data_IF_910368173301
#
_entry.id   IF_910368173301
#
_cell.length_a   1.000
_cell.length_b   1.000
_cell.length_c   1.000
_cell.angle_alpha   90.00
_cell.angle_beta   90.00
_cell.angle_gamma   90.00
#
_symmetry.space_group_name_H-M   'P 1'
#
loop_
_entity.id
_entity.type
_entity.pdbx_description
1 polymer ?
#
# COMPACT_ATOMS: atom_id res chain seq x y z
N UNK A 1 0.69 14.56 3.68
CA UNK A 1 -0.03 13.24 3.09
C UNK A 1 0.10 11.78 3.52
N UNK A 2 1.48 11.86 2.25
CA UNK A 2 2.13 10.48 2.48
C UNK A 2 2.88 9.84 3.21
N UNK A 3 2.97 10.63 4.91
CA UNK A 3 3.11 10.49 6.33
C UNK A 3 1.71 9.78 6.82
N UNK A 4 0.66 10.36 6.53
CA UNK A 4 -0.42 9.46 6.97
C UNK A 4 -0.91 8.12 6.43
N UNK A 5 -0.54 7.90 4.79
CA UNK A 5 -0.60 6.61 4.89
C UNK A 5 0.27 5.49 5.20
N UNK A 6 1.16 6.05 5.13
CA UNK A 6 2.52 4.99 6.10
C UNK A 6 2.08 5.29 7.78
N UNK A 7 1.96 6.33 8.25
CA UNK A 7 1.13 5.94 9.75
C UNK A 7 -0.15 5.28 9.60
N UNK A 8 -0.92 5.36 8.80
CA UNK A 8 -2.06 4.37 9.07
C UNK A 8 -1.75 2.99 8.84
N UNK A 9 -1.04 2.79 8.15
CA UNK A 9 -0.70 1.37 7.62
C UNK A 9 0.53 0.87 8.93
N UNK A 10 1.73 1.38 9.21
CA UNK A 10 2.13 1.44 10.85
C UNK A 10 1.36 1.35 11.80
N UNK A 11 0.48 2.77 11.69
CA UNK A 11 -0.98 2.41 13.15
C UNK A 11 -1.60 0.89 12.93
N UNK A 12 -1.53 0.64 12.23
CA UNK A 12 -3.00 -0.69 12.05
C UNK A 12 -1.73 -1.66 12.15
N UNK A 13 -0.62 -2.19 11.78
CA UNK A 13 0.31 -2.82 12.15
C UNK A 13 1.19 -2.79 14.18
N UNK A 14 1.18 -1.40 14.17
CA UNK A 14 1.62 -1.81 15.44
C UNK A 14 0.59 -1.93 16.74
N UNK A 15 -0.88 -1.80 16.46
CA UNK A 15 -2.10 -1.89 16.97
C UNK A 15 -1.96 -3.20 16.85
N UNK A 16 -1.67 -3.87 15.87
CA UNK A 16 -1.43 -5.55 15.97
C UNK A 16 -0.51 -6.16 17.20
N UNK A 17 0.72 -5.24 16.82
CA UNK A 17 1.72 -6.07 17.56
C UNK A 17 1.65 -5.94 18.85
N UNK A 18 0.90 -4.80 19.45
CA UNK A 18 0.34 -4.83 21.07
C UNK A 18 -0.52 -5.85 21.77
N UNK A 19 -1.12 -6.12 20.40
CA UNK A 19 -2.15 -7.34 20.93
C UNK A 19 -1.46 -8.90 20.70
N UNK A 20 0.05 -9.09 20.87
CA UNK A 20 0.99 -10.47 21.04
C UNK A 20 0.73 -10.89 22.50
N UNK A 21 0.31 -10.53 23.04
CA UNK A 21 -0.34 -10.99 24.38
C UNK A 21 -1.28 -11.42 24.92
N UNK A 22 -1.87 -11.50 23.86
CA UNK A 22 -3.82 -12.59 24.08
C UNK A 22 -3.82 -13.00 22.38
N UNK A 23 -3.21 -14.30 22.64
CA UNK A 23 -3.45 -15.08 21.37
C UNK A 23 -5.01 -15.58 20.45
N UNK A 24 -5.68 -14.82 20.45
CA UNK A 24 -6.75 -14.74 19.46
C UNK A 24 -6.53 -15.32 18.16
N UNK A 25 -7.29 -16.24 17.35
CA UNK A 25 -6.94 -16.55 15.90
C UNK A 25 -7.80 -15.35 15.55
N UNK A 26 -8.27 -14.34 15.70
CA UNK A 26 -8.28 -13.29 14.62
C UNK A 26 -7.16 -12.37 14.96
N UNK A 27 -5.95 -12.71 15.64
CA UNK A 27 -5.08 -11.34 15.22
C UNK A 27 -4.44 -11.82 14.04
N UNK A 28 -3.98 -13.83 14.56
CA UNK A 28 -3.50 -14.39 13.12
C UNK A 28 -3.86 -14.13 12.23
N UNK A 29 -5.30 -14.13 12.06
CA UNK A 29 -6.02 -14.27 10.44
C UNK A 29 -5.66 -12.49 9.79
N UNK A 30 -5.72 -11.66 10.93
CA UNK A 30 -5.41 -10.04 10.25
C UNK A 30 -4.06 -9.98 9.98
N UNK A 31 -2.88 -10.52 10.40
CA UNK A 31 -1.58 -10.79 9.95
C UNK A 31 -1.40 -11.64 8.78
N UNK A 32 -2.00 -12.74 8.62
CA UNK A 32 -1.94 -13.62 7.84
C UNK A 32 -2.60 -12.61 6.30
N UNK A 33 -3.38 -11.69 6.72
CA UNK A 33 -3.99 -11.12 5.84
C UNK A 33 -2.81 -9.59 4.98
N UNK A 34 -2.41 -8.93 6.00
CA UNK A 34 -1.03 -8.69 5.84
C UNK A 34 0.03 -9.18 5.14
N UNK A 35 0.42 -10.29 5.49
CA UNK A 35 1.59 -11.25 4.52
C UNK A 35 1.23 -11.56 3.19
N UNK A 36 -0.20 -11.78 2.99
CA UNK A 36 -0.72 -11.82 1.45
C UNK A 36 -0.67 -10.46 0.69
N UNK A 37 -0.84 -9.56 1.13
CA UNK A 37 -1.03 -8.32 0.74
C UNK A 37 0.71 -7.71 0.07
N UNK A 38 1.80 -7.69 1.34
CA UNK A 38 2.89 -8.08 0.61
C UNK A 38 3.10 -9.16 -0.58
N UNK A 39 3.02 -10.29 -0.48
CA UNK A 39 3.39 -11.49 -1.62
C UNK A 39 3.06 -11.60 -2.92
N UNK A 40 1.25 -10.70 -2.53
CA UNK A 40 0.78 -10.85 -3.99
C UNK A 40 0.08 -8.89 -4.20
N UNK A 41 1.11 -8.02 -3.53
CA UNK A 41 0.25 -6.69 -4.58
C UNK A 41 0.50 -6.29 -5.45
N UNK A 42 1.14 -6.72 -6.28
CA UNK A 42 1.82 -7.03 -7.98
C UNK A 42 1.38 -7.69 -8.55
N UNK A 43 0.12 -8.39 -8.12
CA UNK A 43 -0.34 -9.81 -8.44
C UNK A 43 -1.70 -9.35 -8.52
N UNK A 44 -2.34 -10.26 -8.64
CA UNK A 44 -4.01 -10.45 -8.13
C UNK A 44 -4.02 -10.70 -6.61
N UNK A 45 -4.07 -9.82 -6.03
CA UNK A 45 -4.36 -9.53 -4.55
C UNK A 45 -6.07 -8.95 -4.31
N UNK A 46 -6.52 -9.45 -4.78
CA UNK A 46 -8.49 -9.15 -5.14
C UNK A 46 -8.35 -10.15 -3.58
N UNK A 47 -9.61 -9.70 -2.98
CA UNK A 47 -10.53 -10.18 -1.56
C UNK A 47 -10.71 -11.93 -2.60
N UNK A 48 -11.19 -11.77 -3.52
CA UNK A 48 -11.48 -13.18 -4.07
C UNK A 48 -10.08 -13.80 -4.03
N UNK A 49 -8.82 -13.87 -4.92
CA UNK A 49 -7.52 -14.34 -4.53
C UNK A 49 -7.30 -14.82 -2.76
N UNK A 50 -7.39 -13.59 -2.06
CA UNK A 50 -7.10 -13.66 -0.44
C UNK A 50 -8.24 -14.64 -0.38
N UNK A 51 -9.29 -14.58 -0.44
CA UNK A 51 -10.38 -15.60 0.07
C UNK A 51 -9.98 -17.50 -0.47
N UNK A 52 -9.96 -17.37 -1.17
CA UNK A 52 -9.49 -19.01 -2.07
C UNK A 52 -7.75 -18.97 -1.28
N UNK A 53 -7.12 -18.11 -0.66
CA UNK A 53 -5.43 -18.72 -0.66
C UNK A 53 -5.44 -18.38 0.91
N UNK A 54 -6.42 -18.48 1.86
CA UNK A 54 -6.31 -18.36 2.85
C UNK A 54 -7.81 -19.58 3.74
N UNK A 55 -8.30 -19.71 2.76
CA UNK A 55 -9.52 -20.55 2.58
C UNK A 55 -11.22 -20.27 3.75
N UNK A 56 -11.00 -18.81 3.64
CA UNK A 56 -11.95 -18.55 3.94
C UNK A 56 -12.89 -17.78 3.01
N UNK A 57 -14.35 -17.51 3.50
CA UNK A 57 -15.55 -17.36 2.95
C UNK A 57 -15.56 -15.79 2.67
N UNK A 58 -15.43 -14.97 1.12
CA UNK A 58 -15.46 -13.64 0.97
C UNK A 58 -16.33 -12.93 2.08
N UNK A 59 -17.37 -12.90 1.88
CA UNK A 59 -17.69 -11.83 2.64
C UNK A 59 -18.06 -11.90 4.13
N UNK A 60 -17.02 -13.20 4.70
CA UNK A 60 -16.43 -13.32 6.26
C UNK A 60 -15.48 -12.61 6.31
N UNK A 61 -14.51 -12.57 4.93
CA UNK A 61 -13.17 -11.56 5.22
C UNK A 61 -13.38 -10.20 5.01
N UNK A 62 -14.34 -10.17 4.31
CA UNK A 62 -14.88 -8.53 3.86
C UNK A 62 -15.15 -7.79 5.14
N UNK A 63 -16.34 -8.40 5.97
CA UNK A 63 -16.63 -7.78 7.23
C UNK A 63 -15.87 -8.28 8.27
N UNK A 64 -14.77 -8.91 8.76
CA UNK A 64 -14.02 -8.91 9.67
C UNK A 64 -12.98 -8.29 9.22
N UNK A 65 -12.05 -7.44 7.64
CA UNK A 65 -11.35 -6.94 7.69
C UNK A 65 -12.11 -5.04 8.05
N UNK A 66 -12.64 -4.95 7.45
CA UNK A 66 -13.46 -3.90 7.43
C UNK A 66 -13.78 -3.61 9.68
N UNK A 67 -14.08 -4.57 10.29
CA UNK A 67 -14.24 -4.00 11.36
C UNK A 67 -13.03 -3.89 12.21
N UNK A 68 -11.73 -4.59 12.06
CA UNK A 68 -10.77 -5.08 12.46
C UNK A 68 -9.56 -3.82 12.06
N UNK A 69 -9.64 -3.71 10.74
CA UNK A 69 -8.89 -2.55 10.31
C UNK A 69 -9.63 -0.81 10.08
N UNK A 70 -10.32 -0.91 10.01
CA UNK A 70 -10.90 0.16 10.26
C UNK A 70 -11.36 0.99 9.16
N UNK A 71 -11.05 -0.12 7.80
CA UNK A 71 -11.37 0.98 6.33
C UNK A 71 -11.84 -1.06 5.44
N UNK A 72 -12.09 -0.95 3.98
CA UNK A 72 -12.15 -2.04 3.23
C UNK A 72 -10.79 -2.73 3.04
N UNK A 73 -11.20 -3.38 2.36
CA UNK A 73 -9.72 -4.36 1.99
C UNK A 73 -9.29 -4.04 0.69
N UNK A 74 -9.94 -3.43 -0.34
CA UNK A 74 -9.86 -2.99 -1.70
C UNK A 74 -9.49 -1.17 -1.07
N UNK A 75 -9.60 -0.76 -0.24
CA UNK A 75 -8.88 1.04 0.59
C UNK A 75 -7.67 0.74 0.94
N UNK A 76 -7.66 -0.73 1.73
CA UNK A 76 -6.02 -1.33 2.07
C UNK A 76 -5.19 -1.38 1.22
N UNK A 77 -5.67 -2.22 0.09
CA UNK A 77 -4.68 -3.03 -1.15
C UNK A 77 -4.57 -1.55 -1.92
N UNK A 78 -5.45 -0.60 -2.26
CA UNK A 78 -4.61 0.50 -2.89
C UNK A 78 -4.01 1.42 -2.20
N UNK A 79 -3.97 1.77 -0.79
CA UNK A 79 -2.67 2.26 -0.03
C UNK A 79 -1.90 1.74 -0.37
N UNK A 80 -1.65 0.65 -0.14
CA UNK A 80 -0.38 -0.39 -0.22
C UNK A 80 0.12 -0.14 -1.68
N UNK A 81 -0.55 -0.71 -2.53
CA UNK A 81 -0.19 -0.09 -3.84
C UNK A 81 0.62 1.62 -4.24
N UNK A 82 -0.10 2.12 -3.43
CA UNK A 82 -0.14 4.15 -3.58
C UNK A 82 1.61 3.85 -3.24
N UNK A 83 1.94 3.27 -1.74
CA UNK A 83 2.71 4.02 -0.61
C UNK A 83 4.16 3.12 -1.47
N UNK A 84 3.61 1.68 -2.32
CA UNK A 84 4.79 1.03 -3.43
C UNK A 84 5.44 2.27 -4.50
N UNK A 85 4.73 2.65 -4.98
CA UNK A 85 4.61 3.37 -5.99
C UNK A 85 5.65 4.81 -5.13
N UNK A 86 4.92 5.22 -4.81
CA UNK A 86 5.43 6.46 -4.03
C UNK A 86 7.15 5.95 -3.80
N UNK A 87 7.51 5.45 -3.21
CA UNK A 87 9.08 4.67 -2.50
C UNK A 87 9.94 4.52 -3.93
N UNK A 88 9.03 3.56 -5.09
CA UNK A 88 10.36 3.64 -6.17
C UNK A 88 9.89 5.16 -7.42
N UNK A 89 8.81 5.74 -7.20
CA UNK A 89 9.30 7.16 -7.48
C UNK A 89 10.47 8.16 -7.18
N UNK A 90 10.32 7.78 -5.82
CA UNK A 90 11.52 8.43 -5.10
C UNK A 90 12.94 8.00 -5.07
N UNK A 91 12.87 6.18 -4.82
CA UNK A 91 14.32 6.18 -5.07
C UNK A 91 14.85 5.60 -5.97
N UNK A 92 13.90 4.84 -7.17
CA UNK A 92 14.10 4.34 -8.60
C UNK A 92 13.88 5.51 -9.93
N UNK A 93 15.04 4.78 -11.15
CA UNK A 93 15.33 5.62 -12.28
C UNK A 93 14.09 4.56 -13.10
N UNK A 94 13.15 4.40 -12.36
CA UNK A 94 12.05 3.03 -13.70
C UNK A 94 11.03 4.17 -14.03
N UNK A 95 10.19 3.77 -15.26
CA UNK A 95 9.51 5.03 -16.27
C UNK A 95 8.09 4.44 -15.04
N UNK A 96 7.47 5.36 -15.19
CA UNK A 96 6.51 5.49 -14.30
C UNK A 96 5.18 4.18 -14.90
N UNK A 97 5.29 3.74 -16.23
CA UNK A 97 4.74 2.60 -17.06
C UNK A 97 5.05 1.37 -16.22
N UNK A 98 6.52 1.28 -15.75
CA UNK A 98 7.04 0.40 -15.31
C UNK A 98 6.79 0.16 -13.58
N UNK A 99 6.45 1.48 -13.09
CA UNK A 99 5.78 1.18 -11.95
C UNK A 99 4.33 0.66 -11.38
N UNK A 100 3.56 1.15 -12.28
CA UNK A 100 2.42 0.69 -12.14
C UNK A 100 2.32 -0.94 -12.83
N UNK A 101 3.09 -1.51 -13.46
CA UNK A 101 3.03 -3.01 -13.64
C UNK A 101 3.70 -3.49 -12.24
N UNK A 102 4.49 -2.86 -11.82
CA UNK A 102 5.49 -3.81 -10.45
C UNK A 102 4.59 -3.07 -9.10
N UNK A 103 3.90 -2.40 -9.26
CA UNK A 103 2.72 -2.26 -8.42
C UNK A 103 1.31 -2.60 -8.65
N UNK A 104 1.12 -3.63 -9.23
CA UNK A 104 0.34 -4.32 -9.69
C UNK A 104 -1.31 -3.40 -10.05
N UNK A 105 -1.12 -2.02 -10.38
CA UNK A 105 -1.91 -1.56 -11.05
C UNK A 105 -2.81 -1.81 -12.63
N UNK A 106 -1.99 -2.82 -12.93
CA UNK A 106 -2.32 -3.10 -14.23
C UNK A 106 -2.52 -2.20 -15.44
N UNK A 107 -2.65 -1.02 -15.32
CA UNK A 107 -2.53 0.22 -16.33
C UNK A 107 -2.16 1.36 -16.08
N UNK A 108 -0.73 2.74 -16.74
CA UNK A 108 -0.80 3.91 -16.16
C UNK A 108 -2.37 4.66 -15.91
N UNK A 109 -3.14 4.28 -16.84
CA UNK A 109 -3.96 4.89 -16.74
C UNK A 109 -5.01 4.97 -15.72
N UNK A 110 -5.02 3.57 -14.88
CA UNK A 110 -5.36 3.22 -13.59
C UNK A 110 -4.69 3.55 -12.25
N UNK A 111 -3.62 3.17 -12.94
CA UNK A 111 -2.60 4.11 -11.40
C UNK A 111 -2.73 5.28 -11.19
N UNK A 112 -2.59 6.37 -12.39
CA UNK A 112 -2.78 8.15 -12.56
C UNK A 112 -3.82 8.27 -11.75
N UNK A 113 -5.55 7.34 -12.07
CA UNK A 113 -6.42 8.09 -11.53
C UNK A 113 -6.56 7.97 -9.57
N UNK A 114 -6.05 6.21 -9.41
CA UNK A 114 -5.76 6.14 -8.00
C UNK A 114 -4.85 6.53 -7.57
N UNK A 115 -4.20 6.92 -7.89
CA UNK A 115 -2.63 8.48 -7.14
C UNK A 115 -3.20 9.51 -6.84
N UNK A 116 -3.89 9.94 -8.30
CA UNK A 116 -4.02 11.51 -8.05
C UNK A 116 -5.47 11.55 -6.77
N UNK A 117 -6.63 10.58 -6.98
CA UNK A 117 -7.17 10.49 -6.03
C UNK A 117 -6.99 10.46 -4.68
N UNK A 118 -5.73 9.49 -4.11
CA UNK A 118 -4.86 9.60 -2.60
C UNK A 118 -3.57 10.81 -2.68
N UNK A 119 -3.16 11.28 -3.45
CA UNK A 119 -1.78 12.05 -2.98
C UNK A 119 -2.45 13.52 -3.57
N UNK A 120 -3.54 13.88 -4.32
CA UNK A 120 -3.33 14.89 -5.04
C UNK A 120 -2.60 15.67 -6.56
N UNK A 121 -1.75 14.58 -6.78
CA UNK A 121 -0.48 14.91 -8.03
C UNK A 121 -0.97 13.82 -8.71
N UNK A 122 -0.38 13.47 -9.96
CA UNK A 122 -0.21 12.44 -10.79
C UNK A 122 0.97 11.93 -10.20
N UNK A 123 1.17 11.04 -10.44
CA UNK A 123 3.02 9.95 -10.54
C UNK A 123 3.96 11.06 -10.46
N UNK A 124 4.42 11.67 -12.22
CA UNK A 124 4.96 12.46 -13.21
C UNK A 124 5.14 13.85 -11.97
N UNK A 125 4.15 14.36 -11.78
CA UNK A 125 4.20 15.26 -10.91
C UNK A 125 4.68 15.11 -9.29
N UNK A 126 4.14 13.75 -9.18
CA UNK A 126 4.94 14.07 -7.75
C UNK A 126 6.12 13.32 -7.74
N UNK A 127 6.83 13.09 -8.71
CA UNK A 127 8.45 12.48 -8.70
C UNK A 127 8.81 13.71 -8.65
N UNK A 128 8.80 14.96 -9.89
CA UNK A 128 9.09 16.01 -9.93
C UNK A 128 9.06 16.72 -8.91
N UNK A 129 8.44 17.04 -7.77
CA UNK A 129 7.69 17.85 -6.87
C UNK A 129 8.89 16.84 -5.96
N UNK A 130 9.40 15.54 -5.58
CA UNK A 130 9.99 15.12 -4.78
C UNK A 130 11.22 15.07 -5.00
N UNK A 131 11.87 15.29 -6.43
CA UNK A 131 13.18 15.32 -6.88
C UNK A 131 13.58 17.08 -7.01
N UNK A 132 12.70 17.41 -6.54
CA UNK A 132 13.40 19.25 -6.54
C UNK A 132 13.07 19.98 -4.97
N UNK A 133 12.73 18.91 -4.19
CA UNK A 133 12.77 19.37 -2.73
C UNK A 133 14.31 19.87 -2.05
N UNK A 134 14.09 21.37 -1.65
CA UNK A 134 15.40 21.89 -1.52
C UNK A 134 16.34 21.25 -0.77
N UNK A 135 15.88 20.63 0.59
CA UNK A 135 16.66 20.10 1.57
C UNK A 135 17.52 18.42 0.62
N UNK A 136 17.39 18.47 -0.97
CA UNK A 136 18.40 17.45 -1.16
C UNK A 136 19.07 17.87 -1.83
N UNK A 137 18.89 18.83 -2.70
CA UNK A 137 19.84 19.61 -3.80
C UNK A 137 20.93 19.86 -2.55
N UNK A 138 20.67 20.51 -1.52
CA UNK A 138 22.06 20.38 -0.32
C UNK A 138 23.18 19.15 0.04
N UNK A 139 22.22 18.02 -0.13
CA UNK A 139 23.25 17.03 -0.19
C UNK A 139 23.76 15.97 -0.96
N UNK A 140 23.74 17.04 -2.44
CA UNK A 140 24.46 16.90 -3.55
C UNK A 140 25.27 17.50 -3.92
N UNK A 141 25.10 18.53 -3.07
CA UNK A 141 26.56 19.44 -3.75
C UNK A 141 27.67 20.00 -2.68
N UNK A 142 28.28 18.33 -1.61
CA UNK A 142 29.15 18.91 -0.37
C UNK A 142 29.92 17.54 -1.68
N UNK A 143 31.09 18.55 -1.48
CA UNK A 143 32.56 17.41 -2.41
C UNK A 143 32.71 16.53 -1.28
#
# INVERSE_FOLDING_TARGET
>A
MLKGILYTICGIFDRSAQYRTAGSNTELLLYRIFLFVEENYHADASLTALSHALGYDYAYLSKYFRGAAGMTYNEYLRQYRISRACYLLENEKMTVLAIAVECGFGSLRSMNRQFRAQTGQTPTEYRHTWRNKPERTAIQNNP
#
